data_IF_252064971938
#
_entry.id   IF_252064971938
#
_cell.length_a   1.000
_cell.length_b   1.000
_cell.length_c   1.000
_cell.angle_alpha   90.00
_cell.angle_beta   90.00
_cell.angle_gamma   90.00
#
_symmetry.space_group_name_H-M   'P 1'
#
loop_
_entity.id
_entity.type
_entity.pdbx_description
1 polymer ?
#
# COMPACT_ATOMS: atom_id res chain seq x y z
N UNK A 1 -0.70 3.74 17.87
CA UNK A 1 -0.36 3.63 16.88
C UNK A 1 -0.29 5.04 16.05
N UNK A 2 0.49 5.54 15.42
CA UNK A 2 0.58 7.03 14.54
C UNK A 2 -0.20 7.06 13.45
N UNK A 3 -1.51 7.40 13.59
CA UNK A 3 -1.89 7.92 12.15
C UNK A 3 -1.26 9.67 12.19
N UNK A 4 -0.54 9.93 11.06
CA UNK A 4 -0.52 11.17 10.64
C UNK A 4 -1.65 11.39 9.76
N UNK A 5 -2.53 11.63 10.31
CA UNK A 5 -3.63 12.33 9.78
C UNK A 5 -3.88 13.34 9.84
N UNK A 6 -2.80 14.49 9.29
CA UNK A 6 -2.62 15.68 9.69
C UNK A 6 -1.75 16.31 9.05
N UNK A 7 -1.44 16.29 7.89
CA UNK A 7 -1.65 17.94 7.26
C UNK A 7 -2.42 18.39 6.07
N UNK A 8 -3.87 18.98 6.19
CA UNK A 8 -4.48 19.33 4.96
C UNK A 8 -3.92 19.69 3.70
N UNK A 9 -2.40 20.45 3.68
CA UNK A 9 -1.32 20.49 2.83
C UNK A 9 -0.88 19.65 2.45
N UNK A 10 -0.10 18.20 2.31
CA UNK A 10 0.38 16.95 1.55
C UNK A 10 -1.14 16.34 0.33
N UNK A 11 -0.61 16.53 -1.10
CA UNK A 11 -1.92 15.85 -1.52
C UNK A 11 -1.01 15.56 -2.31
N UNK A 12 0.09 15.57 -2.68
CA UNK A 12 1.06 14.86 -3.63
C UNK A 12 2.05 14.22 -2.68
N UNK A 13 2.88 12.75 -3.40
CA UNK A 13 4.06 12.58 -2.95
C UNK A 13 4.31 10.86 -3.09
N UNK A 14 5.75 10.55 -2.52
CA UNK A 14 5.43 9.00 -2.82
C UNK A 14 5.48 8.12 -0.95
N UNK A 15 4.71 7.19 -1.23
CA UNK A 15 4.54 6.38 0.26
C UNK A 15 5.04 5.25 0.17
N UNK A 16 4.99 4.65 1.27
CA UNK A 16 5.07 3.35 1.49
C UNK A 16 4.55 2.76 2.60
N UNK A 17 4.15 2.17 2.12
CA UNK A 17 2.75 1.06 2.89
C UNK A 17 3.31 -0.58 3.59
N UNK A 18 3.25 -0.30 5.29
CA UNK A 18 4.47 -1.56 5.57
C UNK A 18 2.63 -2.44 6.31
N UNK A 19 2.55 -3.73 5.42
CA UNK A 19 1.37 -4.45 5.32
C UNK A 19 2.10 -5.37 6.03
N UNK A 20 1.47 -6.10 7.35
CA UNK A 20 1.60 -6.98 8.05
C UNK A 20 0.27 -8.45 7.61
N UNK A 21 1.38 -9.49 7.38
CA UNK A 21 -0.17 -10.46 6.66
C UNK A 21 0.24 -11.80 7.66
N UNK A 22 -0.67 -12.05 8.79
CA UNK A 22 -1.09 -12.61 9.61
C UNK A 22 -0.47 -14.52 9.45
N UNK A 23 -1.02 -14.48 8.30
CA UNK A 23 -1.01 -16.20 8.01
C UNK A 23 -0.60 -16.00 6.35
N UNK A 24 0.16 -17.40 5.76
CA UNK A 24 0.00 -17.60 4.39
C UNK A 24 -1.25 -17.63 3.87
N UNK A 25 -1.52 -16.89 2.79
CA UNK A 25 -2.92 -17.19 1.66
C UNK A 25 -2.03 -16.83 0.63
N UNK A 26 -3.42 -17.56 -0.17
CA UNK A 26 -3.09 -17.83 -1.67
C UNK A 26 -4.26 -16.52 -2.19
N UNK A 27 -3.08 -15.66 -2.99
CA UNK A 27 -4.21 -14.42 -3.57
C UNK A 27 -5.54 -14.95 -4.95
N UNK A 28 -6.69 -14.55 -4.66
CA UNK A 28 -7.49 -14.86 -5.42
C UNK A 28 -7.13 -13.52 -6.61
N UNK A 29 -6.79 -14.14 -7.34
CA UNK A 29 -6.47 -13.38 -9.22
C UNK A 29 -5.49 -14.55 -10.05
N UNK A 30 -6.09 -14.11 -11.37
CA UNK A 30 -5.30 -15.32 -12.12
C UNK A 30 -3.80 -15.05 -12.69
N UNK A 31 -3.33 -13.61 -12.10
CA UNK A 31 -2.20 -13.09 -12.51
C UNK A 31 -1.12 -13.71 -11.08
N UNK A 32 -1.89 -14.13 -9.97
CA UNK A 32 -1.07 -14.27 -8.60
C UNK A 32 -1.72 -16.01 -8.00
N UNK A 33 -2.87 -16.75 -9.05
CA UNK A 33 -3.09 -17.96 -9.05
C UNK A 33 -1.96 -19.27 -7.83
N UNK A 34 -0.51 -18.92 -8.69
CA UNK A 34 0.69 -19.58 -8.26
C UNK A 34 1.62 -19.33 -7.18
N UNK A 35 1.00 -17.70 -6.60
CA UNK A 35 1.81 -17.20 -5.84
C UNK A 35 1.10 -17.64 -4.19
N UNK A 36 1.80 -18.13 -3.74
CA UNK A 36 1.56 -18.11 -1.72
C UNK A 36 2.26 -17.16 -1.32
N UNK A 37 2.10 -16.73 -0.65
CA UNK A 37 2.56 -15.33 -0.04
C UNK A 37 2.74 -15.84 1.95
N UNK A 38 3.81 -15.98 2.36
CA UNK A 38 4.16 -16.20 3.49
C UNK A 38 3.19 -15.19 4.92
N UNK A 39 3.39 -15.54 5.74
CA UNK A 39 3.00 -15.03 6.87
C UNK A 39 4.58 -14.26 6.84
N UNK A 40 4.04 -12.79 7.19
CA UNK A 40 5.58 -11.42 7.36
C UNK A 40 5.10 -9.96 7.28
N UNK A 41 5.86 -9.30 6.75
CA UNK A 41 6.09 -7.78 6.38
C UNK A 41 5.99 -7.48 4.87
N UNK A 42 5.28 -6.74 4.32
CA UNK A 42 5.40 -6.37 3.05
C UNK A 42 4.97 -4.76 2.58
N UNK A 43 6.55 -4.44 2.42
CA UNK A 43 6.54 -3.24 2.30
C UNK A 43 5.90 -3.11 0.26
N UNK A 44 5.23 -2.00 0.30
CA UNK A 44 4.71 -0.96 -1.01
C UNK A 44 5.21 -0.01 -1.22
N UNK A 45 5.24 0.49 -2.15
CA UNK A 45 6.10 2.06 -2.52
C UNK A 45 4.96 2.11 -3.74
N UNK A 46 4.60 3.28 -3.32
CA UNK A 46 3.55 3.81 -4.56
C UNK A 46 3.73 5.15 -4.69
N UNK A 47 3.16 6.13 -5.58
CA UNK A 47 2.56 7.45 -5.04
C UNK A 47 1.32 7.89 -5.89
N UNK A 48 1.32 9.23 -5.84
CA UNK A 48 0.07 10.16 -5.96
C UNK A 48 0.76 11.17 -6.28
N UNK A 49 0.25 12.14 -7.08
CA UNK A 49 0.91 12.88 -7.79
C UNK A 49 -0.09 14.04 -7.72
N UNK A 50 -1.86 13.74 -7.21
CA UNK A 50 -2.67 14.03 -6.80
C UNK A 50 -3.92 13.28 -5.63
N UNK A 51 -4.37 13.92 -5.04
CA UNK A 51 -5.36 13.09 -4.23
C UNK A 51 -4.52 12.25 -3.40
N UNK A 52 -3.51 12.71 -2.66
CA UNK A 52 -2.79 11.56 -1.97
C UNK A 52 -3.45 10.72 -1.01
N UNK A 53 -3.77 11.49 -0.01
CA UNK A 53 -4.70 10.85 1.24
C UNK A 53 -6.01 9.81 0.70
N UNK A 54 -6.83 10.11 -0.56
CA UNK A 54 -7.88 9.37 -1.34
C UNK A 54 -6.80 8.48 -1.80
N UNK A 55 -5.83 8.13 -2.12
CA UNK A 55 -5.22 7.18 -2.63
C UNK A 55 -4.69 6.12 -1.73
N UNK A 56 -4.10 6.68 -0.44
CA UNK A 56 -3.76 6.26 1.01
C UNK A 56 -4.77 4.95 2.11
N UNK A 57 -6.27 6.04 1.65
CA UNK A 57 -6.90 5.55 2.31
C UNK A 57 -8.00 3.98 1.47
N UNK A 58 -7.62 4.47 0.48
CA UNK A 58 -8.03 3.58 -0.66
C UNK A 58 -7.61 2.16 -0.27
N UNK A 59 -6.11 2.47 -0.06
CA UNK A 59 -5.44 1.12 0.02
C UNK A 59 -5.78 0.42 1.41
N UNK A 60 -5.71 1.44 2.40
CA UNK A 60 -6.43 0.80 4.03
C UNK A 60 -7.78 0.43 4.10
N UNK A 61 -8.60 0.56 3.43
CA UNK A 61 -10.16 0.13 3.10
C UNK A 61 -10.01 -1.70 2.74
N UNK A 62 -10.45 -2.16 3.32
CA UNK A 62 -10.82 -3.82 3.13
C UNK A 62 -11.94 -3.79 1.66
N UNK A 63 -13.06 -3.32 1.50
CA UNK A 63 -14.15 -3.58 0.66
C UNK A 63 -13.86 -2.41 -0.28
N UNK A 64 -13.22 -2.72 -1.74
CA UNK A 64 -13.16 -1.61 -2.42
C UNK A 64 -13.47 -2.50 -4.22
N UNK A 65 -13.51 -1.87 -4.96
CA UNK A 65 -13.33 -2.46 -6.22
C UNK A 65 -11.96 -2.65 -6.64
N UNK A 66 -11.20 -3.99 -7.30
CA UNK A 66 -9.45 -4.23 -6.80
C UNK A 66 -9.06 -3.83 -8.53
N UNK A 67 -8.30 -2.66 -8.20
CA UNK A 67 -7.81 -2.28 -9.75
C UNK A 67 -6.01 -2.24 -9.78
N UNK A 68 -5.28 -2.01 -8.30
CA UNK A 68 -3.79 -2.39 -7.91
C UNK A 68 -3.65 -2.97 -7.63
N UNK A 69 -2.18 -4.46 -7.94
CA UNK A 69 -1.96 -5.08 -7.86
C UNK A 69 -1.98 -5.26 -6.22
N UNK A 70 -1.94 -4.16 -5.45
CA UNK A 70 -1.41 -4.11 -3.77
C UNK A 70 -2.78 -4.42 -3.31
N UNK A 71 -4.22 -3.65 -4.41
CA UNK A 71 -5.36 -4.17 -3.70
C UNK A 71 -5.74 -5.43 -3.47
N UNK A 72 -5.62 -6.45 -3.99
CA UNK A 72 -5.26 -7.96 -3.45
C UNK A 72 -5.00 -8.31 -2.49
N UNK A 73 -3.42 -7.57 -1.80
CA UNK A 73 -3.20 -8.17 -0.47
C UNK A 73 -3.93 -7.24 0.41
N UNK A 74 -3.94 -6.19 0.58
CA UNK A 74 -4.83 -5.07 0.95
C UNK A 74 -5.96 -5.88 1.80
N UNK A 75 -6.93 -5.63 0.68
CA UNK A 75 -8.40 -6.60 0.65
C UNK A 75 -8.63 -8.01 1.42
N UNK A 76 -7.45 -8.42 1.74
CA UNK A 76 -7.49 -9.94 2.08
C UNK A 76 -7.98 -9.61 3.90
N UNK A 77 -8.79 -11.16 4.45
CA UNK A 77 -8.57 -10.20 5.73
C UNK A 77 -7.88 -10.61 6.70
N UNK A 78 -6.47 -11.01 6.17
CA UNK A 78 -5.31 -11.64 6.89
C UNK A 78 -4.71 -10.48 7.05
N UNK A 79 -4.93 -9.69 6.17
CA UNK A 79 -3.78 -8.82 5.89
C UNK A 79 -4.11 -7.31 6.83
N UNK A 80 -2.99 -6.59 7.33
CA UNK A 80 -3.44 -4.86 7.94
C UNK A 80 -2.15 -3.99 7.80
N UNK A 81 -2.85 -2.81 7.45
CA UNK A 81 -1.54 -1.82 6.73
C UNK A 81 -1.42 -1.11 8.47
N UNK A 82 -0.12 -1.36 8.74
CA UNK A 82 0.59 -0.99 9.68
C UNK A 82 1.48 0.49 10.23
N UNK A 83 1.64 0.50 8.90
CA UNK A 83 2.61 1.46 9.37
C UNK A 83 1.99 2.43 7.84
N UNK A 84 2.09 3.64 7.23
CA UNK A 84 2.04 4.74 6.35
C UNK A 84 3.63 5.63 6.69
N UNK A 85 4.55 5.25 5.56
CA UNK A 85 5.42 6.46 5.25
C UNK A 85 5.16 7.41 4.04
N UNK A 86 5.50 8.42 4.20
CA UNK A 86 4.95 9.39 3.32
C UNK A 86 5.89 10.45 2.91
N UNK A 87 6.67 10.16 1.77
CA UNK A 87 7.79 11.31 1.09
C UNK A 87 6.55 12.56 0.46
N UNK A 88 6.69 13.76 1.25
CA UNK A 88 5.48 14.74 0.72
C UNK A 88 6.50 15.44 -0.18
N UNK A 89 5.13 15.98 -1.37
CA UNK A 89 5.52 16.37 -2.78
C UNK A 89 7.29 15.75 -3.50
N UNK A 90 7.55 14.47 -3.28
CA UNK A 90 8.35 13.70 -3.87
C UNK A 90 7.78 13.81 -4.94
N UNK A 91 8.77 13.64 -6.53
CA UNK A 91 8.55 13.10 -7.75
C UNK A 91 8.19 11.68 -7.98
N UNK A 92 7.49 11.50 -8.86
CA UNK A 92 7.06 10.10 -9.13
C UNK A 92 8.66 9.28 -9.28
N UNK A 93 9.59 9.84 -9.81
CA UNK A 93 10.93 9.21 -9.99
C UNK A 93 11.35 8.46 -8.79
N UNK A 94 11.13 8.53 -7.69
CA UNK A 94 11.25 8.28 -6.16
C UNK A 94 10.93 6.84 -6.03
N UNK A 95 9.47 6.84 -6.55
CA UNK A 95 9.19 5.17 -6.84
C UNK A 95 9.97 4.09 -7.00
N UNK A 96 10.71 4.53 -8.13
CA UNK A 96 11.85 3.51 -8.67
C UNK A 96 12.85 3.37 -7.53
N UNK A 97 13.66 4.79 -6.99
CA UNK A 97 14.63 4.41 -6.57
C UNK A 97 14.19 4.01 -5.13
N UNK A 98 13.53 3.84 -4.77
CA UNK A 98 13.16 3.65 -2.81
C UNK A 98 12.85 1.67 -3.06
N UNK A 99 12.46 1.56 -4.55
CA UNK A 99 12.11 0.07 -4.89
C UNK A 99 13.31 -1.12 -5.31
N UNK A 100 14.23 -0.06 -5.60
CA UNK A 100 15.64 -0.47 -6.29
C UNK A 100 16.31 -1.16 -4.72
N UNK A 101 16.90 -0.46 -3.30
CA UNK A 101 17.31 -0.73 -2.78
C UNK A 101 16.60 -1.60 -1.44
#
# INVERSE_FOLDING_TARGET
MTYILGDSKINSGVYILEIRLDKKIKLKHPKFLNFQLKAGFYYYVGSAQKNLSSRIQRHIRKSKKLHWHIDYLTSANETSVTKIFILSDADKKFETIIAEN
#
